data_IF_895880667601
#
_entry.id   IF_895880667601
#
_cell.length_a   1.000
_cell.length_b   1.000
_cell.length_c   1.000
_cell.angle_alpha   90.00
_cell.angle_beta   90.00
_cell.angle_gamma   90.00
#
_symmetry.space_group_name_H-M   'P 1'
#
loop_
_entity.id
_entity.type
_entity.pdbx_description
1 polymer ?
#
# COMPACT_ATOMS: atom_id res chain seq x y z
N UNK A 1 -63.76 -32.56 52.91
CA UNK A 1 -62.50 -33.42 52.73
C UNK A 1 -62.09 -32.31 51.35
N UNK A 2 -60.63 -31.62 51.74
CA UNK A 2 -59.53 -31.23 51.03
C UNK A 2 -59.52 -31.21 49.34
N UNK A 3 -59.79 -30.32 48.67
CA UNK A 3 -58.17 -29.98 48.06
C UNK A 3 -58.02 -28.85 47.61
N UNK A 4 -57.21 -27.76 48.44
CA UNK A 4 -56.44 -26.98 48.00
C UNK A 4 -56.69 -26.68 46.14
N UNK A 5 -57.31 -25.77 45.33
CA UNK A 5 -56.79 -25.61 43.96
C UNK A 5 -55.67 -24.61 44.27
N UNK A 6 -54.54 -25.15 44.28
CA UNK A 6 -53.19 -24.70 44.32
C UNK A 6 -53.09 -23.86 43.23
N UNK A 7 -53.42 -22.56 43.15
CA UNK A 7 -53.27 -21.59 42.11
C UNK A 7 -52.22 -21.65 42.60
N UNK A 8 -51.47 -22.39 40.97
CA UNK A 8 -49.62 -22.20 40.65
C UNK A 8 -49.67 -20.65 40.10
N UNK A 9 -49.13 -19.79 40.81
CA UNK A 9 -48.62 -18.35 40.70
C UNK A 9 -47.64 -18.28 39.48
N UNK A 10 -47.93 -18.41 38.30
CA UNK A 10 -46.91 -18.91 37.12
C UNK A 10 -45.69 -17.24 37.50
N UNK A 11 -45.20 -17.20 38.66
CA UNK A 11 -44.02 -16.24 39.31
C UNK A 11 -42.78 -16.41 37.73
N UNK A 12 -42.64 -15.98 36.38
CA UNK A 12 -42.59 -15.74 35.65
C UNK A 12 -40.93 -14.81 36.58
N UNK A 13 -40.35 -15.29 37.13
CA UNK A 13 -39.01 -15.13 37.83
C UNK A 13 -38.72 -13.65 36.53
N UNK A 14 -38.83 -12.78 36.90
CA UNK A 14 -38.11 -11.11 36.59
C UNK A 14 -36.71 -11.11 36.59
N UNK A 15 -36.27 -12.04 35.63
CA UNK A 15 -34.84 -12.06 35.75
C UNK A 15 -34.55 -10.58 35.33
N UNK A 16 -33.75 -9.59 36.87
CA UNK A 16 -33.60 -8.53 36.19
C UNK A 16 -32.40 -8.21 35.25
N UNK A 17 -32.57 -7.73 33.89
CA UNK A 17 -31.93 -7.55 33.29
C UNK A 17 -31.04 -6.33 33.61
N UNK A 18 -29.61 -6.57 34.43
CA UNK A 18 -28.89 -5.90 34.01
C UNK A 18 -28.35 -5.24 33.31
N UNK A 19 -29.25 -3.49 32.90
CA UNK A 19 -28.84 -3.02 31.81
C UNK A 19 -27.57 -2.36 31.81
N UNK A 20 -26.92 -1.68 31.00
CA UNK A 20 -25.57 -1.11 30.52
C UNK A 20 -25.86 0.16 31.10
N UNK A 21 -25.34 0.58 32.29
CA UNK A 21 -24.50 1.91 32.50
C UNK A 21 -24.51 2.98 31.74
N UNK A 22 -24.94 4.21 31.84
CA UNK A 22 -24.38 5.21 31.19
C UNK A 22 -22.99 5.39 31.50
N UNK A 23 -22.54 5.51 32.88
CA UNK A 23 -21.40 5.41 33.26
C UNK A 23 -20.28 4.72 32.64
N UNK A 24 -20.76 3.24 32.53
CA UNK A 24 -19.68 2.22 31.94
C UNK A 24 -19.55 2.71 30.02
N UNK A 25 -20.80 3.18 29.80
CA UNK A 25 -20.33 3.92 27.84
C UNK A 25 -19.42 4.77 28.23
N UNK A 26 -19.69 5.83 28.80
CA UNK A 26 -18.89 7.00 29.29
C UNK A 26 -17.45 6.39 29.49
N UNK A 27 -17.12 5.70 30.69
CA UNK A 27 -15.74 5.13 30.28
C UNK A 27 -15.00 4.66 28.94
N UNK A 28 -15.79 3.82 28.66
CA UNK A 28 -15.40 3.06 27.42
C UNK A 28 -14.54 4.14 26.45
N UNK A 29 -15.74 5.36 26.59
CA UNK A 29 -15.89 5.76 25.33
C UNK A 29 -14.58 7.02 25.26
N UNK A 30 -14.04 6.94 26.89
CA UNK A 30 -13.09 8.22 27.63
C UNK A 30 -11.32 7.14 26.86
N UNK A 31 -12.02 5.90 27.10
CA UNK A 31 -10.74 4.75 26.69
C UNK A 31 -9.85 4.86 25.32
N UNK A 32 -11.19 4.70 24.51
CA UNK A 32 -11.22 4.37 23.12
C UNK A 32 -10.65 5.95 22.95
N UNK A 33 -10.72 7.00 23.33
CA UNK A 33 -10.28 8.12 22.96
C UNK A 33 -9.11 8.89 22.81
N UNK A 34 -8.68 8.38 24.03
CA UNK A 34 -7.16 7.88 24.77
C UNK A 34 -6.47 7.45 23.73
N UNK A 35 -6.95 5.87 23.47
CA UNK A 35 -6.05 4.81 22.32
C UNK A 35 -5.92 6.02 20.89
N UNK A 36 -7.12 6.01 20.57
CA UNK A 36 -7.01 6.88 19.39
C UNK A 36 -6.71 8.12 19.21
N UNK A 37 -5.72 8.67 19.80
CA UNK A 37 -5.13 9.77 19.93
C UNK A 37 -3.90 9.71 19.83
N UNK A 38 -3.23 8.54 19.85
CA UNK A 38 -1.94 8.11 19.62
C UNK A 38 -1.49 7.14 18.69
N UNK A 39 -2.98 6.73 18.53
CA UNK A 39 -3.24 5.71 17.03
C UNK A 39 -3.25 6.49 15.87
N UNK A 40 -3.76 7.25 15.96
CA UNK A 40 -3.95 7.79 14.30
C UNK A 40 -2.88 8.24 14.03
N UNK A 41 -2.05 9.52 14.70
CA UNK A 41 -1.14 9.95 13.94
C UNK A 41 0.13 8.91 13.15
N UNK A 42 0.29 8.29 14.20
CA UNK A 42 1.07 6.48 13.81
C UNK A 42 0.47 6.05 12.78
N UNK A 43 -0.57 5.64 12.84
CA UNK A 43 -0.77 5.04 11.60
C UNK A 43 -0.76 5.60 9.92
N UNK A 44 -0.35 6.69 10.16
CA UNK A 44 -0.59 7.73 8.70
C UNK A 44 0.88 7.15 8.32
N UNK A 45 1.70 7.85 9.01
CA UNK A 45 3.32 7.53 9.52
C UNK A 45 4.13 6.29 8.41
N UNK A 46 3.23 4.93 9.64
CA UNK A 46 3.79 3.90 9.23
C UNK A 46 3.11 3.39 7.61
N UNK A 47 1.83 3.85 7.18
CA UNK A 47 1.14 3.74 6.07
C UNK A 47 2.01 4.44 4.54
N UNK A 48 2.52 5.71 5.08
CA UNK A 48 3.63 6.30 4.19
C UNK A 48 4.72 5.54 3.97
N UNK A 49 5.71 5.44 4.66
CA UNK A 49 7.01 4.57 5.07
C UNK A 49 6.65 3.08 4.36
N UNK A 50 5.56 2.64 4.75
CA UNK A 50 4.92 1.23 3.88
C UNK A 50 5.29 1.34 2.58
N UNK A 51 4.25 2.34 2.09
CA UNK A 51 4.12 2.68 0.76
C UNK A 51 5.38 2.98 0.08
N UNK A 52 6.02 3.51 0.46
CA UNK A 52 7.61 4.04 0.15
C UNK A 52 8.76 2.76 0.21
N UNK A 53 8.63 2.19 0.89
CA UNK A 53 9.57 0.86 1.01
C UNK A 53 8.43 -0.25 -0.09
N UNK A 54 7.20 -0.12 -0.24
CA UNK A 54 6.83 -1.18 -1.43
C UNK A 54 7.21 -0.49 -2.65
N UNK A 55 7.46 0.74 -3.39
CA UNK A 55 7.96 1.29 -4.43
C UNK A 55 9.15 1.08 -4.85
N UNK A 56 10.07 1.36 -3.84
CA UNK A 56 10.95 0.80 -3.77
C UNK A 56 11.85 -0.56 -4.10
N UNK A 57 11.05 -1.32 -3.27
CA UNK A 57 11.16 -2.88 -3.48
C UNK A 57 10.45 -3.07 -5.30
N UNK A 58 9.69 -2.46 -5.89
CA UNK A 58 8.87 -2.30 -6.83
C UNK A 58 10.06 -1.62 -7.79
N UNK A 59 11.01 -0.87 -7.54
CA UNK A 59 12.00 -0.19 -8.45
C UNK A 59 13.07 -0.76 -8.67
N UNK A 60 13.44 -1.46 -7.62
CA UNK A 60 14.55 -2.61 -7.87
C UNK A 60 14.49 -3.66 -8.54
N UNK A 61 13.16 -4.14 -8.41
CA UNK A 61 12.71 -5.18 -9.50
C UNK A 61 12.86 -4.46 -11.12
N UNK A 62 12.20 -3.31 -11.24
CA UNK A 62 12.43 -3.10 -12.43
C UNK A 62 13.61 -2.98 -13.03
N UNK A 63 14.57 -2.69 -12.11
CA UNK A 63 16.12 -2.11 -12.33
C UNK A 63 16.46 -3.21 -12.72
N UNK A 64 16.45 -4.46 -11.87
CA UNK A 64 17.08 -5.71 -12.37
C UNK A 64 16.62 -6.32 -13.46
N UNK A 65 15.35 -6.03 -14.22
CA UNK A 65 14.76 -6.65 -15.23
C UNK A 65 15.10 -5.68 -16.28
N UNK A 66 15.49 -4.87 -15.86
CA UNK A 66 15.86 -3.86 -17.67
C UNK A 66 17.78 -4.33 -17.40
N UNK A 67 18.65 -4.20 -16.17
CA UNK A 67 19.61 -4.90 -16.10
C UNK A 67 19.73 -6.26 -17.26
N UNK A 68 19.01 -7.27 -16.93
CA UNK A 68 18.78 -8.06 -17.76
C UNK A 68 18.57 -8.30 -19.33
N UNK A 69 17.79 -7.43 -19.23
CA UNK A 69 17.58 -6.89 -21.14
C UNK A 69 19.00 -6.23 -21.44
N UNK A 70 19.44 -5.29 -20.93
CA UNK A 70 20.61 -4.96 -21.52
C UNK A 70 21.58 -5.97 -21.61
N UNK A 71 21.82 -6.49 -20.51
CA UNK A 71 23.08 -7.81 -20.56
C UNK A 71 22.79 -8.94 -21.95
N UNK A 72 21.42 -8.98 -22.09
CA UNK A 72 20.90 -9.78 -23.30
C UNK A 72 21.52 -8.94 -24.48
N UNK A 73 21.69 -7.73 -24.82
CA UNK A 73 21.56 -7.27 -26.12
C UNK A 73 20.57 -7.23 -26.77
N UNK A 74 19.24 -7.10 -26.01
CA UNK A 74 17.75 -6.75 -26.39
C UNK A 74 17.50 -5.08 -26.52
N UNK A 75 18.58 -4.70 -25.50
CA UNK A 75 18.61 -2.86 -25.24
C UNK A 75 20.20 -2.27 -25.00
N UNK A 76 20.56 -1.69 -26.39
CA UNK A 76 22.10 -1.90 -26.58
C UNK A 76 22.48 -0.11 -26.25
N UNK A 77 21.59 0.95 -25.69
CA UNK A 77 21.84 2.15 -24.78
C UNK A 77 20.30 2.84 -25.03
N UNK A 78 19.94 3.43 -24.08
CA UNK A 78 18.59 4.00 -24.01
C UNK A 78 18.42 5.41 -23.33
N UNK A 79 18.01 6.51 -24.06
CA UNK A 79 17.23 7.56 -23.31
C UNK A 79 15.67 7.75 -23.62
N UNK A 80 15.20 7.81 -21.92
CA UNK A 80 14.13 8.40 -21.79
C UNK A 80 12.76 8.05 -22.94
N UNK A 81 12.26 7.25 -22.42
CA UNK A 81 10.90 7.66 -22.64
C UNK A 81 10.36 7.33 -21.63
N UNK A 82 9.33 8.63 -22.05
CA UNK A 82 7.88 9.17 -21.10
C UNK A 82 6.49 8.25 -20.85
N UNK A 83 7.09 7.08 -21.32
CA UNK A 83 5.82 5.91 -21.10
C UNK A 83 6.69 5.00 -19.57
N UNK A 84 5.43 4.66 -18.46
CA UNK A 84 5.94 4.55 -17.39
C UNK A 84 6.10 2.72 -17.47
N UNK A 85 5.67 2.08 -18.79
CA UNK A 85 5.46 0.70 -18.91
C UNK A 85 6.27 0.40 -20.10
N UNK A 86 7.17 0.43 -20.81
CA UNK A 86 7.88 0.00 -22.01
C UNK A 86 8.99 1.30 -21.93
N UNK A 87 10.07 0.00 -22.36
CA UNK A 87 11.54 0.94 -22.75
C UNK A 87 11.95 0.56 -23.76
N UNK A 88 12.32 1.61 -24.75
CA UNK A 88 12.50 1.27 -26.41
C UNK A 88 14.30 1.55 -26.88
N UNK A 89 14.73 0.58 -27.38
CA UNK A 89 15.96 0.81 -27.27
C UNK A 89 16.40 2.52 -28.06
N UNK A 90 17.29 2.57 -27.98
CA UNK A 90 18.08 4.24 -28.88
C UNK A 90 18.07 4.41 -30.38
N UNK A 91 17.58 2.92 -31.12
CA UNK A 91 17.52 2.55 -32.40
C UNK A 91 16.04 2.43 -32.93
N UNK A 92 15.29 2.42 -31.87
CA UNK A 92 14.10 2.42 -32.02
C UNK A 92 13.68 0.46 -32.56
N UNK A 93 14.38 0.02 -32.47
CA UNK A 93 13.94 -1.43 -33.26
C UNK A 93 13.80 -2.52 -32.04
N UNK A 94 13.99 -1.95 -30.95
CA UNK A 94 13.93 -3.08 -29.39
C UNK A 94 12.41 -2.54 -28.66
N UNK A 95 11.69 -3.09 -28.47
CA UNK A 95 10.50 -2.70 -27.50
C UNK A 95 10.67 -3.63 -26.42
N UNK A 96 10.70 -3.29 -24.75
CA UNK A 96 10.48 -4.42 -23.92
C UNK A 96 9.75 -3.88 -23.22
N UNK A 97 8.10 -4.41 -22.91
CA UNK A 97 7.07 -3.77 -21.94
C UNK A 97 8.27 -4.54 -21.05
N UNK A 98 8.01 -3.35 -19.87
CA UNK A 98 8.61 -3.76 -18.23
C UNK A 98 7.57 -4.70 -17.24
N UNK A 99 5.78 -4.25 -17.87
CA UNK A 99 4.72 -4.34 -17.23
C UNK A 99 4.14 -5.69 -17.94
N UNK A 100 4.91 -6.56 -18.30
CA UNK A 100 4.84 -7.67 -18.26
C UNK A 100 6.00 -9.10 -18.50
N UNK A 101 7.36 -8.23 -17.72
CA UNK A 101 7.80 -9.15 -16.93
C UNK A 101 8.02 -9.19 -15.01
N UNK A 102 6.99 -8.33 -15.02
CA UNK A 102 7.03 -7.87 -13.07
C UNK A 102 5.53 -8.04 -12.99
N UNK A 103 5.90 -9.31 -12.00
CA UNK A 103 4.71 -9.65 -11.37
C UNK A 103 3.91 -8.82 -10.24
N UNK A 104 3.36 -7.79 -10.38
CA UNK A 104 2.72 -6.58 -9.50
C UNK A 104 2.59 -5.64 -10.78
N UNK A 105 1.77 -4.38 -9.55
CA UNK A 105 1.50 -2.79 -9.99
C UNK A 105 2.55 -1.90 -10.28
N UNK A 106 2.75 -1.35 -11.50
CA UNK A 106 3.73 -0.30 -11.74
C UNK A 106 2.93 0.66 -11.45
N UNK A 107 1.89 0.82 -10.76
CA UNK A 107 1.54 2.54 -9.86
C UNK A 107 2.31 2.29 -8.59
N UNK A 108 2.99 3.78 -8.56
CA UNK A 108 3.48 4.40 -6.97
C UNK A 108 2.31 4.61 -5.86
N UNK A 109 2.46 3.50 -5.26
CA UNK A 109 1.74 3.09 -3.65
C UNK A 109 2.01 4.90 -3.14
N UNK A 110 3.14 5.11 -2.41
CA UNK A 110 3.60 6.82 -2.34
C UNK A 110 3.67 7.78 -3.80
N UNK A 111 2.26 7.88 -3.81
CA UNK A 111 2.52 9.47 -5.30
C UNK A 111 2.58 10.78 -4.45
N UNK A 112 3.90 11.24 -4.57
CA UNK A 112 4.62 12.49 -4.55
C UNK A 112 4.09 13.47 -5.27
N UNK A 113 2.64 13.98 -5.69
CA UNK A 113 2.01 14.49 -6.66
C UNK A 113 0.61 13.25 -7.46
N UNK A 114 0.63 14.19 -8.93
CA UNK A 114 -0.41 13.48 -9.75
C UNK A 114 0.12 12.23 -10.73
N UNK A 115 0.70 11.48 -10.44
CA UNK A 115 2.38 11.10 -11.21
C UNK A 115 1.57 9.17 -11.15
N UNK A 116 1.25 8.97 -12.22
CA UNK A 116 0.78 7.35 -12.36
C UNK A 116 1.55 6.11 -12.48
N UNK A 117 3.06 6.45 -12.64
CA UNK A 117 3.83 5.59 -12.76
C UNK A 117 4.92 5.63 -12.73
N UNK A 118 5.99 4.27 -12.63
CA UNK A 118 7.17 5.08 -12.50
C UNK A 118 7.83 5.21 -14.37
N UNK A 119 8.77 6.33 -14.49
CA UNK A 119 9.89 6.36 -15.49
C UNK A 119 11.48 5.45 -15.26
N UNK A 120 11.90 4.99 -15.99
CA UNK A 120 13.06 4.52 -15.91
C UNK A 120 14.20 5.17 -16.86
N UNK A 121 15.45 5.58 -16.24
CA UNK A 121 16.60 6.23 -16.90
C UNK A 121 17.61 5.22 -16.96
N UNK A 122 18.10 5.03 -17.77
CA UNK A 122 19.62 4.58 -18.24
C UNK A 122 20.76 5.64 -18.79
N UNK A 123 21.79 5.50 -17.91
CA UNK A 123 22.72 6.10 -18.70
C UNK A 123 23.78 6.19 -19.56
N UNK A 124 23.95 6.66 -20.56
CA UNK A 124 25.66 5.43 -20.98
C UNK A 124 26.76 5.04 -20.39
N UNK A 125 26.78 4.88 -19.04
CA UNK A 125 27.48 4.11 -18.11
C UNK A 125 27.20 3.11 -17.60
N UNK A 126 25.72 2.68 -18.16
CA UNK A 126 25.24 1.38 -17.34
C UNK A 126 24.72 1.49 -16.00
N UNK A 127 24.24 2.96 -15.81
CA UNK A 127 23.60 3.17 -14.43
C UNK A 127 21.92 3.11 -14.70
N UNK A 128 21.11 2.60 -13.85
CA UNK A 128 19.95 2.29 -14.11
C UNK A 128 18.88 3.12 -13.07
N UNK A 129 18.05 4.29 -13.38
CA UNK A 129 17.61 5.17 -12.58
C UNK A 129 15.92 5.09 -12.92
N UNK A 130 15.49 4.66 -11.60
CA UNK A 130 13.72 4.82 -11.48
C UNK A 130 13.57 5.85 -10.67
N UNK A 131 12.09 6.92 -11.35
CA UNK A 131 12.24 7.72 -10.72
C UNK A 131 10.29 7.84 -10.76
N UNK A 132 9.89 8.40 -9.60
CA UNK A 132 8.01 8.61 -9.71
C UNK A 132 8.19 9.55 -11.28
N UNK A 133 7.27 9.15 -12.28
CA UNK A 133 6.88 9.63 -13.83
C UNK A 133 6.86 11.22 -13.38
N UNK A 134 7.10 11.84 -14.33
CA UNK A 134 7.03 13.52 -13.77
C UNK A 134 6.91 14.07 -12.85
N UNK A 135 7.83 13.40 -11.27
CA UNK A 135 7.98 14.35 -10.06
C UNK A 135 9.21 14.82 -10.15
N UNK A 136 10.53 13.85 -10.89
CA UNK A 136 11.90 14.10 -10.95
C UNK A 136 12.59 13.64 -9.42
N UNK A 137 11.61 12.86 -8.65
CA UNK A 137 11.78 12.35 -7.52
C UNK A 137 12.40 10.73 -7.97
N UNK A 138 14.20 10.46 -7.54
CA UNK A 138 14.61 9.17 -7.37
C UNK A 138 13.81 8.75 -6.51
N UNK A 139 13.50 6.94 -7.08
CA UNK A 139 13.09 6.32 -6.46
C UNK A 139 14.17 4.90 -6.07
N UNK A 140 15.02 4.72 -7.29
CA UNK A 140 16.39 4.04 -7.50
C UNK A 140 17.45 5.03 -8.09
N UNK A 141 18.61 5.06 -7.85
CA UNK A 141 18.96 3.75 -6.44
C UNK A 141 18.69 5.19 -5.34
N UNK A 142 19.20 4.34 -4.00
CA UNK A 142 18.34 5.38 -3.14
C UNK A 142 20.06 6.10 -2.54
N UNK A 143 20.09 7.10 -2.59
CA UNK A 143 21.16 8.15 -2.02
C UNK A 143 21.91 7.92 -0.70
#
# INVERSE_FOLDING_TARGET
MNQLLLKKSNEISKRKKKGFTLVELIIVIAIIAILAAIAIPKFGEIRTSANERADLATAKNIATVVAAEIASNTISDTQTDADPTSLTDFAGTGTVSIATQIDGSLTPKNNPGTNTGFTITVSNHGNIEVDYAGSGTKVYPQD
#
